data_IF_348202747340
#
_entry.id   IF_348202747340
#
_cell.length_a   1.000
_cell.length_b   1.000
_cell.length_c   1.000
_cell.angle_alpha   90.00
_cell.angle_beta   90.00
_cell.angle_gamma   90.00
#
_symmetry.space_group_name_H-M   'P 1'
#
loop_
_entity.id
_entity.type
_entity.pdbx_description
1 polymer ?
#
# COMPACT_ATOMS: atom_id res chain seq x y z
N UNK A 1 21.15 38.21 -7.12
CA UNK A 1 20.70 39.62 -6.46
C UNK A 1 20.18 39.69 -5.29
N UNK A 2 20.58 39.55 -4.01
CA UNK A 2 19.99 39.14 -2.34
C UNK A 2 19.06 39.92 -2.22
N UNK A 3 18.10 39.99 -2.46
CA UNK A 3 16.78 40.81 -1.18
C UNK A 3 17.25 40.58 0.14
N UNK A 4 17.62 41.77 0.71
CA UNK A 4 17.70 41.84 2.07
C UNK A 4 16.39 42.41 2.63
N UNK A 5 16.07 41.16 3.55
CA UNK A 5 14.95 41.26 4.36
C UNK A 5 14.76 41.84 5.64
N UNK A 6 13.98 42.77 6.08
CA UNK A 6 13.94 44.02 6.67
C UNK A 6 14.18 43.87 8.31
N UNK A 7 14.93 44.15 9.45
CA UNK A 7 15.40 43.56 10.69
C UNK A 7 13.99 43.64 11.37
N UNK A 8 13.29 44.69 10.85
CA UNK A 8 11.73 44.53 11.93
C UNK A 8 10.98 43.32 11.46
N UNK A 9 11.60 42.28 10.39
CA UNK A 9 10.44 40.97 10.54
C UNK A 9 11.01 39.80 10.85
N UNK A 10 12.13 40.34 11.87
CA UNK A 10 11.99 38.90 12.69
C UNK A 10 11.34 38.29 13.30
N UNK A 11 10.51 39.23 14.31
CA UNK A 11 9.54 39.09 15.40
C UNK A 11 8.51 38.16 14.67
N UNK A 12 7.88 38.56 14.15
CA UNK A 12 7.00 37.89 13.35
C UNK A 12 7.16 36.39 12.65
N UNK A 13 8.30 36.25 11.90
CA UNK A 13 9.14 35.27 11.61
C UNK A 13 9.74 34.08 12.98
N UNK A 14 10.06 34.77 14.13
CA UNK A 14 10.75 34.13 14.81
C UNK A 14 9.36 33.13 15.80
N UNK A 15 8.18 34.28 15.60
CA UNK A 15 6.85 33.80 16.45
C UNK A 15 6.23 32.68 15.44
N UNK A 16 6.05 32.84 14.17
CA UNK A 16 5.51 31.18 13.41
C UNK A 16 6.55 30.79 13.42
N UNK A 17 7.27 30.54 13.66
CA UNK A 17 8.52 29.27 13.62
C UNK A 17 8.36 28.69 15.08
N UNK A 18 8.57 29.13 15.67
CA UNK A 18 7.86 28.91 17.21
C UNK A 18 6.77 28.31 16.86
N UNK A 19 5.64 28.86 16.79
CA UNK A 19 4.29 27.87 16.54
C UNK A 19 4.67 26.41 15.94
N UNK A 20 5.02 26.21 15.18
CA UNK A 20 5.91 25.46 14.32
C UNK A 20 6.29 24.42 15.26
N UNK A 21 7.06 24.59 15.58
CA UNK A 21 7.55 23.75 16.93
C UNK A 21 6.95 23.14 17.44
N UNK A 22 6.28 23.85 18.39
CA UNK A 22 5.10 23.66 18.82
C UNK A 22 3.60 22.53 18.68
N UNK A 23 3.38 22.95 17.49
CA UNK A 23 2.62 21.83 16.62
C UNK A 23 3.21 20.81 16.52
N UNK A 24 4.55 20.99 15.82
CA UNK A 24 5.03 20.04 15.56
C UNK A 24 5.44 18.73 16.57
N UNK A 25 5.82 19.54 17.49
CA UNK A 25 6.28 18.24 19.51
C UNK A 25 4.58 17.71 19.57
N UNK A 26 3.43 18.06 19.58
CA UNK A 26 2.63 17.61 19.53
C UNK A 26 1.71 16.51 18.70
N UNK A 27 2.05 16.86 17.95
CA UNK A 27 1.92 15.93 16.52
C UNK A 27 3.02 14.48 16.40
N UNK A 28 4.19 14.99 17.35
CA UNK A 28 5.08 13.60 17.59
C UNK A 28 4.61 12.60 18.63
N UNK A 29 4.50 13.68 19.52
CA UNK A 29 3.31 12.89 20.71
C UNK A 29 2.54 11.84 20.19
N UNK A 30 1.51 12.38 19.54
CA UNK A 30 0.22 11.65 18.96
C UNK A 30 0.53 10.75 18.20
N UNK A 31 1.70 10.83 17.33
CA UNK A 31 1.47 9.86 16.04
C UNK A 31 2.81 9.09 16.24
N UNK A 32 3.97 9.89 16.90
CA UNK A 32 5.13 8.61 16.75
C UNK A 32 5.27 7.78 17.22
N UNK A 33 5.91 6.51 17.10
CA UNK A 33 5.65 5.11 17.72
C UNK A 33 3.94 4.40 17.48
N UNK A 34 2.95 4.93 17.65
CA UNK A 34 1.68 4.65 17.30
C UNK A 34 1.71 3.61 15.77
N UNK A 35 1.17 2.67 16.52
CA UNK A 35 0.89 1.55 15.28
C UNK A 35 -0.91 1.12 15.48
N UNK A 36 -1.66 2.03 14.68
CA UNK A 36 -2.93 1.56 14.53
C UNK A 36 -3.68 0.34 14.29
N UNK A 37 -2.81 -0.16 13.05
CA UNK A 37 -2.98 -1.26 12.80
C UNK A 37 -2.25 -2.32 13.39
N UNK A 38 -2.58 -3.64 13.78
CA UNK A 38 -1.70 -4.78 13.81
C UNK A 38 -0.90 -5.04 12.25
N UNK A 39 -1.27 -5.16 11.82
CA UNK A 39 -0.76 -5.19 10.16
C UNK A 39 0.38 -4.25 9.64
N UNK A 40 -0.21 -3.08 10.52
CA UNK A 40 0.57 -1.57 9.88
C UNK A 40 2.04 -1.36 10.52
N UNK A 41 3.28 -0.67 9.89
CA UNK A 41 4.41 -0.15 10.65
C UNK A 41 3.93 1.10 11.34
N UNK A 42 4.85 1.25 12.68
CA UNK A 42 4.75 2.52 12.95
C UNK A 42 5.08 3.44 11.82
N UNK A 43 4.18 4.84 12.52
CA UNK A 43 4.31 6.13 11.55
C UNK A 43 5.13 6.71 12.41
N UNK A 44 6.08 6.71 11.10
CA UNK A 44 7.65 7.73 11.51
C UNK A 44 7.46 9.20 10.47
N UNK A 45 7.90 10.09 11.45
CA UNK A 45 8.17 11.26 10.71
C UNK A 45 9.04 11.30 9.94
N UNK A 46 9.30 12.01 8.58
CA UNK A 46 10.15 11.81 7.56
C UNK A 46 9.91 13.44 7.02
N UNK A 47 9.85 13.97 7.18
CA UNK A 47 10.10 15.78 7.09
C UNK A 47 9.06 16.53 6.94
N UNK A 48 9.55 17.95 7.09
CA UNK A 48 8.31 19.04 6.72
C UNK A 48 8.59 19.73 5.42
N UNK A 49 7.46 20.45 5.07
CA UNK A 49 7.95 21.72 3.61
C UNK A 49 6.94 22.81 4.68
N UNK A 50 8.07 24.02 4.04
CA UNK A 50 7.51 25.17 4.25
C UNK A 50 7.01 25.38 2.81
N UNK A 51 5.61 25.90 2.64
CA UNK A 51 4.32 26.11 1.28
C UNK A 51 4.56 27.51 0.75
N UNK A 52 4.18 28.39 1.81
CA UNK A 52 4.49 29.28 2.32
C UNK A 52 4.14 30.62 3.46
N UNK A 53 5.25 31.52 3.32
CA UNK A 53 5.06 32.36 4.86
C UNK A 53 4.46 33.74 4.22
N UNK A 54 3.50 34.37 4.53
CA UNK A 54 3.47 35.63 4.46
C UNK A 54 3.67 36.11 5.99
N UNK A 55 3.20 38.11 6.13
CA UNK A 55 2.83 38.64 6.88
C UNK A 55 1.81 38.25 8.45
N UNK A 56 1.02 37.54 8.02
CA UNK A 56 0.14 36.73 8.61
C UNK A 56 -0.51 35.38 8.80
N UNK A 57 0.14 34.64 7.84
CA UNK A 57 -0.16 33.36 7.90
C UNK A 57 1.26 32.72 7.20
N UNK A 58 1.50 31.60 8.16
CA UNK A 58 2.07 29.88 7.87
C UNK A 58 1.64 29.44 7.64
N UNK A 59 1.74 28.32 6.40
CA UNK A 59 1.51 27.63 5.71
C UNK A 59 3.40 26.11 5.90
N UNK A 60 2.59 25.20 6.68
CA UNK A 60 3.82 24.06 6.52
C UNK A 60 3.21 22.75 6.66
N UNK A 61 3.47 22.00 5.58
CA UNK A 61 3.15 20.87 5.36
C UNK A 61 4.54 19.67 6.38
N UNK A 62 3.50 18.84 7.22
CA UNK A 62 4.15 17.53 7.79
C UNK A 62 4.25 16.44 7.31
N UNK A 63 5.16 15.94 6.88
CA UNK A 63 5.11 14.55 6.15
C UNK A 63 5.31 13.84 7.36
N UNK A 64 4.16 12.15 7.45
CA UNK A 64 4.07 11.06 7.79
C UNK A 64 3.99 10.07 7.34
N UNK A 65 5.07 8.94 7.08
CA UNK A 65 4.98 7.30 6.80
C UNK A 65 4.46 6.43 7.85
N UNK A 66 3.87 5.22 7.02
CA UNK A 66 3.90 4.15 7.92
C UNK A 66 4.19 3.05 7.22
N UNK A 67 4.91 1.75 7.22
CA UNK A 67 5.02 0.71 6.13
C UNK A 67 3.73 -0.30 6.63
N UNK A 68 2.91 -0.90 5.01
CA UNK A 68 2.01 -1.13 4.75
C UNK A 68 2.54 -2.65 3.99
N UNK A 69 1.97 -3.70 4.54
CA UNK A 69 2.23 -5.00 3.62
C UNK A 69 1.19 -5.13 3.18
N UNK A 70 0.70 -5.80 2.08
CA UNK A 70 0.07 -6.35 0.77
C UNK A 70 -0.02 -7.40 1.31
N UNK A 71 -0.85 -8.15 1.43
CA UNK A 71 -0.86 -9.54 1.37
C UNK A 71 -1.55 -10.14 0.71
N UNK A 72 -1.65 -11.51 0.25
CA UNK A 72 -2.50 -12.13 -1.14
C UNK A 72 -3.90 -11.67 -0.45
N UNK A 73 -4.58 -11.37 0.12
CA UNK A 73 -5.66 -11.63 0.84
C UNK A 73 -6.54 -9.82 0.36
N UNK A 74 -5.28 -8.98 0.10
CA UNK A 74 -5.66 -7.80 -0.30
C UNK A 74 -5.47 -7.76 -1.82
N UNK A 75 -5.44 -9.13 -2.90
CA UNK A 75 -5.54 -9.01 -4.27
C UNK A 75 -6.72 -9.37 -4.67
N UNK A 76 -7.16 -9.02 -5.58
CA UNK A 76 -8.70 -9.30 -6.52
C UNK A 76 -8.40 -10.91 -6.57
N UNK A 77 -6.93 -11.69 -7.02
CA UNK A 77 -7.15 -12.89 -7.27
C UNK A 77 -7.51 -13.81 -5.83
N UNK A 78 -7.05 -13.38 -4.74
CA UNK A 78 -7.69 -13.97 -3.49
C UNK A 78 -8.99 -14.43 -3.30
N UNK A 79 -10.03 -12.66 -3.69
CA UNK A 79 -11.75 -12.92 -4.16
C UNK A 79 -11.85 -13.98 -5.02
N UNK A 80 -11.36 -14.04 -6.13
CA UNK A 80 -11.40 -15.31 -7.36
C UNK A 80 -11.50 -16.27 -6.98
N UNK A 81 -10.62 -16.33 -6.05
CA UNK A 81 -10.09 -18.16 -5.84
C UNK A 81 -10.76 -18.67 -4.94
N UNK A 82 -11.56 -17.46 -3.55
CA UNK A 82 -12.30 -17.90 -2.61
C UNK A 82 -13.47 -18.04 -2.92
N UNK A 83 -13.70 -17.63 -3.98
CA UNK A 83 -15.40 -17.24 -4.89
C UNK A 83 -15.31 -19.02 -5.93
N UNK A 84 -14.43 -19.33 -5.92
CA UNK A 84 -14.27 -20.63 -6.85
C UNK A 84 -15.30 -21.73 -5.31
N UNK A 85 -15.73 -22.78 -6.87
CA UNK A 85 -16.13 -23.96 -5.51
C UNK A 85 -15.18 -24.75 -5.16
N UNK A 86 -15.37 -25.88 -4.50
CA UNK A 86 -13.89 -27.02 -3.85
C UNK A 86 -14.25 -27.58 -5.30
N UNK A 87 -12.81 -27.84 -5.32
CA UNK A 87 -12.62 -28.61 -6.65
C UNK A 87 -13.04 -29.95 -6.76
N UNK A 88 -13.90 -30.21 -6.89
CA UNK A 88 -14.79 -32.30 -7.48
C UNK A 88 -14.46 -32.90 -8.00
N UNK A 89 -13.63 -32.12 -9.41
CA UNK A 89 -13.50 -33.60 -10.58
C UNK A 89 -12.17 -33.15 -11.28
N UNK A 90 -11.30 -33.93 -11.26
CA UNK A 90 -10.14 -33.54 -12.18
C UNK A 90 -10.44 -35.34 -13.33
N UNK A 91 -11.06 -34.51 -14.47
CA UNK A 91 -10.63 -35.44 -16.09
C UNK A 91 -9.61 -34.94 -16.57
N UNK A 92 -8.73 -36.33 -17.22
CA UNK A 92 -7.77 -36.28 -17.98
C UNK A 92 -8.24 -36.87 -19.34
N UNK A 93 -8.11 -36.49 -20.56
CA UNK A 93 -8.43 -36.92 -21.60
C UNK A 93 -7.22 -36.80 -22.47
N UNK A 94 -6.56 -38.21 -23.07
CA UNK A 94 -5.85 -37.96 -23.85
C UNK A 94 -5.85 -38.72 -25.43
N UNK A 95 -5.68 -38.04 -26.04
CA UNK A 95 -5.47 -38.47 -27.33
C UNK A 95 -4.20 -38.36 -28.08
N UNK A 96 -3.92 -39.96 -28.52
CA UNK A 96 -2.42 -40.11 -29.50
C UNK A 96 -2.12 -39.45 -30.68
N UNK A 97 -0.79 -39.33 -30.50
CA UNK A 97 -0.40 -38.76 -31.95
C UNK A 97 -0.08 -39.86 -32.96
N UNK A 98 0.30 -40.63 -32.66
CA UNK A 98 0.60 -42.29 -33.67
C UNK A 98 -0.76 -42.74 -34.15
N UNK A 99 -1.10 -42.65 -35.71
CA UNK A 99 0.02 -42.96 -36.60
C UNK A 99 0.25 -41.84 -37.29
N UNK A 100 0.46 -40.77 -36.71
CA UNK A 100 1.68 -39.64 -37.36
C UNK A 100 1.08 -38.38 -38.19
N UNK A 101 -0.47 -38.33 -37.75
CA UNK A 101 -1.33 -37.23 -39.16
C UNK A 101 -1.71 -35.87 -37.28
N UNK A 102 -1.04 -36.63 -35.88
CA UNK A 102 -1.40 -35.73 -34.95
C UNK A 102 -2.93 -36.21 -34.58
N UNK A 103 -3.32 -35.36 -32.97
CA UNK A 103 -4.28 -35.88 -32.42
C UNK A 103 -5.94 -35.99 -33.63
N UNK A 104 -6.05 -37.20 -33.72
CA UNK A 104 -7.44 -37.46 -34.27
C UNK A 104 -8.76 -36.70 -33.62
N UNK A 105 -9.16 -36.30 -32.75
CA UNK A 105 -10.15 -36.15 -32.10
C UNK A 105 -10.49 -36.82 -31.50
N UNK A 106 -10.37 -38.23 -31.33
CA UNK A 106 -10.72 -39.33 -30.80
C UNK A 106 -9.93 -39.75 -29.31
N UNK A 107 -10.58 -39.98 -27.81
CA UNK A 107 -10.02 -39.88 -26.70
C UNK A 107 -9.70 -41.43 -26.54
N UNK A 108 -8.14 -41.97 -26.66
CA UNK A 108 -7.47 -43.22 -26.43
C UNK A 108 -7.72 -43.38 -24.58
N UNK A 109 -7.66 -42.67 -24.31
CA UNK A 109 -7.11 -42.47 -22.65
C UNK A 109 -8.43 -41.39 -21.64
N UNK A 110 -9.53 -42.05 -21.21
CA UNK A 110 -10.13 -41.18 -19.83
C UNK A 110 -9.58 -41.19 -18.39
N UNK A 111 -9.21 -40.35 -17.56
CA UNK A 111 -9.00 -40.82 -16.41
C UNK A 111 -10.02 -39.69 -15.66
N UNK A 112 -10.69 -40.29 -14.90
CA UNK A 112 -11.26 -38.93 -13.80
C UNK A 112 -10.97 -39.16 -12.25
N UNK A 113 -10.70 -38.34 -11.42
CA UNK A 113 -10.30 -38.47 -10.47
C UNK A 113 -11.49 -37.54 -9.29
N UNK A 114 -12.40 -38.01 -9.03
CA UNK A 114 -13.40 -37.39 -7.36
C UNK A 114 -12.95 -36.94 -6.38
N UNK A 115 -12.69 -35.87 -6.28
CA UNK A 115 -12.51 -35.31 -4.75
C UNK A 115 -13.40 -35.55 -3.65
N UNK A 116 -13.43 -36.06 -2.77
CA UNK A 116 -14.17 -35.88 -1.46
C UNK A 116 -14.67 -34.04 -1.21
N UNK A 117 -15.77 -34.06 -0.89
CA UNK A 117 -16.41 -32.89 -0.35
C UNK A 117 -16.29 -32.92 1.42
N UNK A 118 -15.72 -31.35 1.45
CA UNK A 118 -15.85 -31.21 3.14
C UNK A 118 -17.17 -31.04 3.41
#
# INVERSE_FOLDING_TARGET
MPVHLNERDEKGQWAAYDAVHDVRRELWKALLGWMPDPQGGEIVYVGGTLLDLNRYELYYQFDFTAKYEITEEDTRQAEDVNALPDLSLLSIDVDYIDPGTGPDGDIEHHLEMRFPQN
#
